data_IF_812235116612
#
_entry.id   IF_812235116612
#
_cell.length_a   1.000
_cell.length_b   1.000
_cell.length_c   1.000
_cell.angle_alpha   90.00
_cell.angle_beta   90.00
_cell.angle_gamma   90.00
#
_symmetry.space_group_name_H-M   'P 1'
#
loop_
_entity.id
_entity.type
_entity.pdbx_description
1 polymer ?
#
# COMPACT_ATOMS: atom_id res chain seq x y z
N UNK A 1 12.42 -3.45 3.49
CA UNK A 1 12.11 -3.00 5.02
C UNK A 1 12.87 -1.65 5.58
N UNK A 2 12.69 -0.49 5.72
CA UNK A 2 13.72 0.19 5.83
C UNK A 2 14.40 0.40 6.80
N UNK A 3 15.42 1.47 6.64
CA UNK A 3 16.82 1.47 7.38
C UNK A 3 16.74 1.72 9.30
N UNK A 4 15.47 2.03 9.74
CA UNK A 4 15.32 2.65 10.92
C UNK A 4 14.20 1.47 11.69
N UNK A 5 13.64 0.67 10.95
CA UNK A 5 12.59 -0.63 11.31
C UNK A 5 11.94 -0.59 10.35
N UNK A 6 10.88 -1.44 10.37
CA UNK A 6 9.95 -1.85 9.34
C UNK A 6 8.56 -2.52 10.39
N UNK A 7 7.39 -2.72 9.64
CA UNK A 7 6.47 -3.63 9.97
C UNK A 7 6.35 -4.81 8.99
N UNK A 8 5.37 -5.52 9.26
CA UNK A 8 4.49 -6.74 8.68
C UNK A 8 2.93 -6.63 9.16
N UNK A 9 1.79 -6.71 7.90
CA UNK A 9 0.51 -6.56 8.28
C UNK A 9 0.43 -7.85 8.67
N UNK A 10 0.69 -9.06 8.09
CA UNK A 10 -0.14 -10.22 8.60
C UNK A 10 1.06 -11.35 8.82
N UNK A 11 1.34 -11.80 9.98
CA UNK A 11 0.58 -11.13 10.96
C UNK A 11 0.97 -9.79 11.45
N UNK A 12 0.25 -9.40 12.23
CA UNK A 12 1.04 -7.60 12.43
C UNK A 12 2.06 -7.28 13.32
N UNK A 13 3.19 -7.20 12.87
CA UNK A 13 4.33 -6.91 13.58
C UNK A 13 5.11 -5.97 13.14
N UNK A 14 5.82 -5.54 14.29
CA UNK A 14 6.36 -3.98 14.20
C UNK A 14 7.94 -4.22 14.49
N UNK A 15 8.96 -4.51 13.39
CA UNK A 15 9.97 -4.32 13.89
C UNK A 15 10.97 -3.25 14.14
N UNK A 16 11.02 -2.81 15.29
CA UNK A 16 12.14 -1.78 16.05
C UNK A 16 13.57 -1.94 16.15
N UNK A 17 14.54 -1.55 16.00
CA UNK A 17 16.15 -1.30 17.11
C UNK A 17 15.84 -0.94 18.35
N UNK A 18 16.49 -1.65 18.97
CA UNK A 18 16.83 -1.11 20.27
C UNK A 18 18.55 -1.64 20.92
N UNK A 19 18.90 -0.61 21.15
CA UNK A 19 20.69 -0.77 21.45
C UNK A 19 21.05 -1.66 20.37
N UNK A 20 20.70 -1.64 19.28
CA UNK A 20 21.76 -2.44 17.86
C UNK A 20 21.02 -3.81 17.67
N UNK A 21 20.30 -4.20 18.55
CA UNK A 21 19.46 -5.22 18.33
C UNK A 21 17.86 -5.08 17.96
N UNK A 22 17.47 -5.89 16.86
CA UNK A 22 16.66 -6.41 15.89
C UNK A 22 15.23 -6.48 16.81
N UNK A 23 14.26 -5.96 17.53
CA UNK A 23 13.00 -6.56 18.34
C UNK A 23 12.34 -6.52 17.28
N UNK A 24 11.04 -7.72 17.93
CA UNK A 24 9.47 -7.91 17.34
C UNK A 24 8.67 -7.46 18.54
N UNK A 25 7.83 -6.17 18.34
CA UNK A 25 6.86 -5.59 19.48
C UNK A 25 5.59 -6.09 18.73
N UNK A 26 4.80 -7.31 19.01
CA UNK A 26 3.01 -7.43 18.82
C UNK A 26 2.74 -6.08 19.99
N UNK A 27 2.04 -5.57 19.03
CA UNK A 27 0.77 -4.67 19.87
C UNK A 27 -0.23 -5.53 20.42
N UNK A 28 -0.49 -5.42 21.67
CA UNK A 28 -1.87 -5.51 22.30
C UNK A 28 -2.77 -4.98 22.42
N UNK A 29 -3.81 -5.22 22.13
CA UNK A 29 -5.26 -4.63 22.50
C UNK A 29 -6.28 -5.04 21.59
N UNK A 30 -7.60 -4.76 21.80
CA UNK A 30 -8.26 -4.60 20.33
C UNK A 30 -8.05 -3.67 19.62
N UNK A 31 -7.96 -3.46 18.14
CA UNK A 31 -7.84 -2.82 17.33
C UNK A 31 -9.76 -2.74 16.80
N UNK A 32 -10.07 -1.42 16.78
CA UNK A 32 -11.29 -1.04 16.45
C UNK A 32 -11.73 -1.57 14.35
N UNK A 33 -12.32 -2.60 14.64
CA UNK A 33 -13.36 -3.18 13.83
C UNK A 33 -13.75 -2.44 12.74
N UNK A 34 -12.91 -2.21 11.70
CA UNK A 34 -13.23 -0.99 10.74
C UNK A 34 -14.17 -1.62 9.47
N UNK A 35 -15.26 -1.36 8.95
CA UNK A 35 -15.82 -1.71 7.79
C UNK A 35 -15.35 -0.66 6.29
N UNK A 36 -14.28 -1.64 5.74
CA UNK A 36 -13.65 -0.93 5.43
C UNK A 36 -14.08 -0.74 3.61
N UNK A 37 -15.75 -1.48 3.91
CA UNK A 37 -16.18 -0.91 2.27
C UNK A 37 -17.36 0.67 2.69
N UNK A 38 -17.38 0.28 3.62
CA UNK A 38 -18.21 1.48 4.87
C UNK A 38 -17.09 2.67 4.17
N UNK A 39 -16.36 2.71 4.83
CA UNK A 39 -15.13 3.72 4.50
C UNK A 39 -14.93 4.44 3.17
N UNK A 40 -14.33 3.27 1.78
CA UNK A 40 -14.47 3.74 1.07
C UNK A 40 -15.67 4.68 0.19
N UNK A 41 -16.66 3.96 0.24
CA UNK A 41 -18.22 4.90 0.14
C UNK A 41 -17.89 6.37 0.89
N UNK A 42 -18.21 6.54 2.24
CA UNK A 42 -18.13 7.55 2.37
C UNK A 42 -16.90 8.49 1.87
N UNK A 43 -15.33 8.26 2.14
CA UNK A 43 -14.57 8.78 1.48
C UNK A 43 -14.54 9.52 -0.14
N UNK A 44 -15.39 8.48 -1.11
CA UNK A 44 -15.97 8.83 -2.46
C UNK A 44 -17.53 10.14 -2.16
N UNK A 45 -18.03 10.20 -1.49
CA UNK A 45 -18.82 11.23 -0.84
C UNK A 45 -18.03 12.27 -0.26
N UNK A 46 -17.17 12.54 0.29
CA UNK A 46 -16.48 13.56 1.08
C UNK A 46 -15.52 13.64 0.57
N UNK A 47 -15.01 13.39 -0.77
CA UNK A 47 -14.92 13.96 -2.18
C UNK A 47 -15.42 15.27 -2.57
N UNK A 48 -16.11 14.65 -3.69
CA UNK A 48 -17.97 15.39 -4.19
C UNK A 48 -18.38 16.27 -3.30
N UNK A 49 -18.30 16.30 -2.04
CA UNK A 49 -18.97 17.41 -1.06
C UNK A 49 -18.24 18.16 -0.63
N UNK A 50 -16.38 18.16 -0.73
CA UNK A 50 -16.25 19.18 -0.13
C UNK A 50 -15.28 19.59 -1.72
N UNK A 51 -15.02 18.89 -3.06
CA UNK A 51 -14.84 19.28 -4.36
C UNK A 51 -12.79 18.75 -3.73
N UNK A 52 -12.66 18.07 -2.94
CA UNK A 52 -11.16 17.42 -3.17
C UNK A 52 -11.22 16.42 -4.14
N UNK A 53 -9.69 15.93 -4.28
CA UNK A 53 -9.52 14.75 -5.49
C UNK A 53 -9.98 13.50 -4.34
N UNK A 54 -10.27 12.65 -5.67
CA UNK A 54 -11.07 11.10 -5.23
C UNK A 54 -9.55 10.36 -4.18
N UNK A 55 -9.82 9.80 -2.65
CA UNK A 55 -9.32 8.92 -2.38
C UNK A 55 -8.02 8.13 -3.10
N UNK A 56 -9.32 7.18 -4.02
CA UNK A 56 -8.67 6.39 -5.01
C UNK A 56 -8.93 7.14 -6.46
N UNK A 57 -7.81 7.76 -7.34
CA UNK A 57 -8.53 8.25 -8.52
C UNK A 57 -8.19 7.28 -9.38
N UNK A 58 -8.71 7.49 -10.68
CA UNK A 58 -8.43 6.39 -11.62
C UNK A 58 -7.45 6.43 -12.23
N UNK A 59 -6.32 7.42 -12.32
CA UNK A 59 -5.29 7.22 -12.46
C UNK A 59 -4.14 6.42 -11.81
N UNK A 60 -4.38 5.81 -10.61
CA UNK A 60 -4.10 5.12 -9.66
C UNK A 60 -4.39 3.45 -10.02
N UNK A 61 -5.27 3.72 -10.85
CA UNK A 61 -5.56 2.09 -11.38
C UNK A 61 -5.13 2.18 -12.81
N UNK A 62 -4.67 2.75 -13.58
CA UNK A 62 -3.84 2.65 -14.68
C UNK A 62 -2.21 2.61 -14.52
N UNK A 63 -1.55 3.24 -13.47
CA UNK A 63 -0.37 2.80 -12.46
C UNK A 63 -0.49 1.67 -12.29
N UNK A 64 -1.38 0.48 -11.98
CA UNK A 64 -1.37 -0.78 -11.63
C UNK A 64 -1.11 -1.63 -12.51
N UNK A 65 -2.42 -0.98 -13.61
CA UNK A 65 -2.17 -1.45 -15.00
C UNK A 65 -0.87 -1.58 -15.79
N UNK A 66 -0.23 -0.67 -15.69
CA UNK A 66 1.64 -0.45 -16.26
C UNK A 66 2.13 -1.32 -15.10
N UNK A 67 2.32 -1.49 -14.01
CA UNK A 67 2.74 -2.13 -13.56
C UNK A 67 2.98 -3.86 -13.94
N UNK A 68 1.56 -4.11 -13.83
CA UNK A 68 1.36 -5.41 -14.57
C UNK A 68 1.63 -5.58 -15.65
N UNK A 69 1.75 -5.00 -16.22
CA UNK A 69 1.78 -4.88 -17.57
C UNK A 69 3.37 -5.36 -17.74
N UNK A 70 4.21 -4.97 -16.94
CA UNK A 70 5.51 -5.10 -16.95
C UNK A 70 6.19 -6.46 -16.43
N UNK A 71 5.49 -6.44 -14.98
CA UNK A 71 5.37 -8.11 -14.83
C UNK A 71 5.30 -9.26 -15.56
N UNK A 72 4.44 -9.31 -16.33
CA UNK A 72 3.93 -9.81 -17.81
C UNK A 72 4.93 -9.99 -18.68
N UNK A 73 5.65 -8.69 -19.51
CA UNK A 73 7.04 -8.92 -20.09
C UNK A 73 8.16 -8.93 -19.34
N UNK A 74 8.67 -8.94 -18.34
CA UNK A 74 9.64 -9.39 -17.31
C UNK A 74 9.61 -10.81 -17.81
N UNK A 75 8.15 -11.56 -16.46
CA UNK A 75 8.31 -13.07 -17.02
C UNK A 75 9.09 -13.73 -18.22
N UNK A 76 8.56 -13.13 -19.20
CA UNK A 76 8.18 -13.88 -21.00
C UNK A 76 9.97 -13.14 -21.10
N UNK A 77 10.55 -12.11 -20.47
CA UNK A 77 11.83 -12.02 -20.90
C UNK A 77 12.93 -12.43 -20.08
N UNK A 78 12.86 -13.38 -19.36
CA UNK A 78 13.39 -13.51 -18.67
C UNK A 78 14.51 -12.60 -17.09
N UNK A 79 14.02 -11.48 -17.28
CA UNK A 79 14.66 -9.93 -17.01
C UNK A 79 14.60 -9.04 -16.59
N UNK A 80 15.20 -8.43 -16.39
CA UNK A 80 14.47 -6.92 -16.06
C UNK A 80 13.74 -5.96 -16.82
N UNK A 81 12.43 -4.99 -16.97
CA UNK A 81 12.37 -4.22 -17.30
C UNK A 81 11.59 -3.04 -16.84
N UNK A 82 12.08 -1.87 -17.70
CA UNK A 82 10.93 -0.60 -17.27
C UNK A 82 9.30 -0.62 -16.98
N UNK A 83 9.10 0.22 -15.77
CA UNK A 83 7.40 0.25 -15.76
C UNK A 83 7.49 1.56 -16.64
N UNK A 84 6.87 1.34 -18.27
CA UNK A 84 6.43 2.55 -18.47
C UNK A 84 4.82 3.09 -18.26
N UNK A 85 4.67 4.44 -18.06
CA UNK A 85 3.40 5.19 -17.69
C UNK A 85 4.06 6.51 -18.08
N UNK A 86 2.73 7.54 -18.91
CA UNK A 86 3.27 8.64 -19.52
C UNK A 86 1.47 9.16 -19.45
N UNK A 87 1.18 9.52 -18.51
CA UNK A 87 -0.19 9.82 -18.02
C UNK A 87 -0.56 10.59 -16.95
#
# INVERSE_FOLDING_TARGET
MGTRGGARLEPFEIYRDVNGFRTTTNLQGDFPKIDTQQIKIFKFIESIKVGKPLYAPAIEGLRDQAILEAFYNSAKKGGEVKVEWDF
#
